data_IF_981768860107
#
_entry.id   IF_981768860107
#
_cell.length_a   1.000
_cell.length_b   1.000
_cell.length_c   1.000
_cell.angle_alpha   90.00
_cell.angle_beta   90.00
_cell.angle_gamma   90.00
#
_symmetry.space_group_name_H-M   'P 1'
#
loop_
_entity.id
_entity.type
_entity.pdbx_description
1 polymer ?
#
# COMPACT_ATOMS: atom_id res chain seq x y z
N UNK A 1 31.91 -42.98 19.43
CA UNK A 1 33.46 -42.49 19.72
C UNK A 1 33.17 -40.49 19.23
N UNK A 2 33.46 -40.19 20.41
CA UNK A 2 32.73 -39.00 20.74
C UNK A 2 33.72 -37.99 20.00
N UNK A 3 33.50 -36.52 19.45
CA UNK A 3 34.79 -35.63 19.20
C UNK A 3 33.71 -34.08 19.23
N UNK A 4 34.54 -33.37 19.57
CA UNK A 4 34.10 -32.32 21.04
C UNK A 4 33.76 -30.73 19.55
N UNK A 5 32.85 -30.12 20.53
CA UNK A 5 32.24 -28.77 20.35
C UNK A 5 33.96 -27.73 20.20
N UNK A 6 33.81 -26.96 19.15
CA UNK A 6 34.48 -25.85 18.77
C UNK A 6 33.51 -24.77 18.90
N UNK A 7 33.87 -23.64 20.17
CA UNK A 7 33.58 -22.37 20.41
C UNK A 7 34.14 -21.56 20.07
N UNK A 8 33.63 -20.57 19.10
CA UNK A 8 34.00 -19.06 18.23
C UNK A 8 32.85 -18.19 18.91
N UNK A 9 33.37 -17.46 19.96
CA UNK A 9 32.54 -16.10 20.28
C UNK A 9 32.88 -14.80 19.48
N UNK A 10 32.10 -14.35 18.91
CA UNK A 10 32.94 -13.09 18.68
C UNK A 10 31.86 -12.17 19.34
N UNK A 11 32.63 -11.53 19.88
CA UNK A 11 32.16 -10.03 21.34
C UNK A 11 32.59 -8.97 20.04
N UNK A 12 31.65 -8.19 19.30
CA UNK A 12 31.60 -7.19 18.48
C UNK A 12 31.43 -6.24 19.85
N UNK A 13 31.98 -5.75 21.06
CA UNK A 13 31.58 -4.64 22.05
C UNK A 13 32.07 -3.52 21.01
N UNK A 14 30.81 -2.73 20.34
CA UNK A 14 30.76 -1.31 19.90
C UNK A 14 30.46 -0.52 21.05
N UNK A 15 31.53 0.38 20.58
CA UNK A 15 31.51 1.44 21.88
C UNK A 15 30.50 3.11 21.42
N UNK A 16 29.64 3.20 22.61
CA UNK A 16 29.15 4.18 22.71
C UNK A 16 29.61 5.55 22.84
N UNK A 17 29.77 6.64 22.09
CA UNK A 17 30.00 7.42 21.43
C UNK A 17 29.63 8.99 22.16
N UNK A 18 29.04 9.34 23.60
CA UNK A 18 27.83 10.26 24.15
C UNK A 18 28.61 11.22 23.44
N UNK A 19 28.26 12.49 22.83
CA UNK A 19 28.64 13.47 22.65
C UNK A 19 27.69 14.53 23.26
N UNK A 20 27.94 15.54 24.56
CA UNK A 20 27.71 15.62 25.69
C UNK A 20 27.58 17.29 24.89
N UNK A 21 26.35 17.71 24.07
CA UNK A 21 26.77 19.61 23.88
C UNK A 21 26.31 20.24 25.04
N UNK A 22 26.69 21.38 25.32
CA UNK A 22 26.54 22.19 26.52
C UNK A 22 25.46 23.31 26.42
N UNK A 23 24.83 23.30 27.62
CA UNK A 23 23.41 24.59 27.25
C UNK A 23 23.99 25.59 27.63
N UNK A 24 23.10 25.89 26.48
CA UNK A 24 23.71 27.91 26.86
C UNK A 24 21.91 28.43 27.14
N UNK A 25 22.53 28.76 27.74
CA UNK A 25 21.29 29.67 28.66
C UNK A 25 20.84 31.09 28.41
N UNK A 26 19.44 31.63 27.84
CA UNK A 26 19.03 33.00 28.16
C UNK A 26 18.62 33.95 26.97
N UNK A 27 17.38 34.22 26.16
CA UNK A 27 16.66 35.72 26.48
C UNK A 27 15.47 35.67 26.13
N UNK A 28 14.57 36.14 26.87
CA UNK A 28 13.00 36.44 26.87
C UNK A 28 13.19 37.58 25.68
N UNK A 29 12.45 37.53 24.52
CA UNK A 29 11.92 38.47 23.45
C UNK A 29 10.42 38.45 23.94
N UNK A 30 9.87 39.11 24.53
CA UNK A 30 8.58 39.66 24.78
C UNK A 30 8.12 40.69 23.50
N UNK A 31 6.75 40.60 22.99
CA UNK A 31 6.58 41.32 22.20
C UNK A 31 5.68 41.14 20.62
N UNK A 32 4.40 41.43 20.59
CA UNK A 32 4.16 41.88 19.72
C UNK A 32 3.47 41.40 18.50
N UNK A 33 1.95 40.94 18.53
CA UNK A 33 0.75 41.75 17.47
C UNK A 33 0.56 40.99 16.13
N UNK A 34 -0.41 40.55 15.86
CA UNK A 34 -1.34 40.50 15.27
C UNK A 34 -1.25 40.42 13.61
N UNK A 35 -1.82 39.06 13.05
CA UNK A 35 -1.09 39.46 11.18
C UNK A 35 -2.51 38.56 11.23
N UNK A 36 -3.60 38.52 11.15
CA UNK A 36 -4.25 38.17 10.29
C UNK A 36 -4.32 38.74 8.61
N UNK A 37 -3.90 38.19 7.50
CA UNK A 37 -3.58 38.83 6.30
C UNK A 37 -3.45 38.05 5.48
N UNK A 38 -3.79 37.58 3.92
CA UNK A 38 -3.27 36.70 2.89
C UNK A 38 -4.29 35.66 2.63
N UNK A 39 -5.16 35.50 1.75
CA UNK A 39 -5.69 36.59 0.70
C UNK A 39 -4.93 36.05 -0.41
N UNK A 40 -5.17 35.49 -1.16
CA UNK A 40 -5.19 35.69 -2.75
C UNK A 40 -3.66 34.17 -3.24
N UNK A 41 -4.04 33.50 -3.81
CA UNK A 41 -3.24 33.22 -5.27
C UNK A 41 -4.34 32.72 -5.88
N UNK A 42 -4.97 33.09 -6.98
CA UNK A 42 -4.17 33.19 -8.38
C UNK A 42 -4.79 32.06 -9.27
N UNK A 43 -5.92 32.13 -9.98
CA UNK A 43 -5.97 32.56 -10.85
C UNK A 43 -6.18 31.75 -12.21
N UNK A 44 -6.54 31.25 -13.15
CA UNK A 44 -6.98 30.06 -13.61
C UNK A 44 -6.43 29.97 -14.47
N UNK A 45 -5.05 28.79 -13.99
CA UNK A 45 -5.27 27.97 -15.71
C UNK A 45 -5.84 26.35 -15.72
N UNK A 46 -6.38 26.19 -16.79
CA UNK A 46 -7.36 24.93 -16.65
C UNK A 46 -6.53 23.69 -16.87
N UNK A 47 -5.74 23.60 -15.55
CA UNK A 47 -5.12 22.49 -15.00
C UNK A 47 -6.56 21.28 -14.65
N UNK A 48 -6.05 20.13 -15.50
CA UNK A 48 -7.02 19.36 -15.05
C UNK A 48 -7.20 18.87 -13.18
N UNK A 49 -7.93 18.42 -12.55
CA UNK A 49 -8.46 18.62 -11.33
C UNK A 49 -7.42 17.32 -10.84
N UNK A 50 -7.04 17.73 -9.56
CA UNK A 50 -5.72 16.81 -8.78
C UNK A 50 -6.36 16.11 -8.35
N UNK A 51 -6.93 14.91 -8.77
CA UNK A 51 -7.93 13.97 -8.09
C UNK A 51 -6.96 12.64 -7.03
N UNK A 52 -5.44 12.66 -7.16
CA UNK A 52 -4.41 12.05 -6.45
C UNK A 52 -3.85 12.31 -5.52
N UNK A 53 -4.35 13.62 -5.13
CA UNK A 53 -3.80 14.37 -4.31
C UNK A 53 -4.16 14.06 -2.53
N UNK A 54 -3.01 13.57 -1.84
CA UNK A 54 -3.15 12.87 -0.83
C UNK A 54 -1.82 13.48 0.41
N UNK A 55 -2.53 13.27 1.72
CA UNK A 55 -2.31 13.58 2.65
C UNK A 55 -1.08 12.98 3.82
N UNK A 56 -1.67 11.47 3.17
CA UNK A 56 -1.17 10.17 4.74
C UNK A 56 -1.96 8.92 4.15
N UNK A 57 -1.39 8.10 4.54
CA UNK A 57 -1.70 6.16 4.42
C UNK A 57 -3.53 6.40 3.96
N UNK A 58 -3.89 5.14 3.47
CA UNK A 58 -5.62 4.73 3.21
C UNK A 58 -6.43 6.15 2.99
N UNK A 59 -5.73 7.12 2.12
CA UNK A 59 -6.34 8.02 1.32
C UNK A 59 -6.64 7.67 -0.17
N UNK A 60 -5.76 6.89 -0.85
CA UNK A 60 -5.78 6.27 -2.00
C UNK A 60 -6.48 5.34 -2.62
N UNK A 61 -7.34 4.49 -3.42
CA UNK A 61 -7.60 4.07 -3.58
C UNK A 61 -7.69 3.56 -5.28
N UNK A 62 -7.50 2.79 -6.03
CA UNK A 62 -7.69 2.46 -7.66
C UNK A 62 -9.33 2.20 -7.85
N UNK A 63 -9.33 3.03 -9.36
CA UNK A 63 -10.16 3.47 -9.60
C UNK A 63 -10.39 3.20 -11.20
N UNK A 64 -11.58 2.70 -12.00
CA UNK A 64 -10.71 2.30 -13.69
C UNK A 64 -10.72 4.11 -14.34
N UNK A 65 -9.72 3.53 -15.13
CA UNK A 65 -9.04 5.40 -15.94
C UNK A 65 -10.13 5.53 -16.83
N UNK A 66 -11.01 4.50 -17.25
CA UNK A 66 -12.04 4.74 -18.59
C UNK A 66 -13.47 4.41 -17.82
N UNK A 67 -14.31 5.06 -18.67
CA UNK A 67 -15.89 4.61 -18.23
C UNK A 67 -16.28 3.37 -17.83
N UNK A 68 -15.57 2.83 -19.01
CA UNK A 68 -16.36 1.55 -18.91
C UNK A 68 -15.20 0.28 -18.01
N UNK A 69 -14.03 0.65 -17.81
CA UNK A 69 -12.96 -0.18 -17.38
C UNK A 69 -12.32 -0.92 -18.84
N UNK A 70 -11.62 -2.21 -18.43
CA UNK A 70 -11.37 -3.65 -19.26
C UNK A 70 -12.13 -4.70 -19.11
N UNK A 71 -12.45 -5.45 -20.02
CA UNK A 71 -13.08 -6.73 -19.63
C UNK A 71 -12.15 -7.62 -19.48
N UNK A 72 -10.83 -7.86 -19.18
CA UNK A 72 -10.29 -9.07 -18.51
C UNK A 72 -9.69 -8.47 -16.93
N UNK A 73 -8.59 -9.26 -16.41
CA UNK A 73 -7.88 -8.84 -15.34
C UNK A 73 -7.64 -7.21 -15.68
N UNK A 74 -7.57 -6.44 -14.44
CA UNK A 74 -7.11 -5.29 -15.10
C UNK A 74 -5.57 -5.29 -14.72
N UNK A 75 -4.94 -4.33 -15.18
CA UNK A 75 -3.75 -3.91 -15.38
C UNK A 75 -3.05 -3.12 -14.46
N UNK A 76 -2.02 -1.99 -14.02
CA UNK A 76 -1.51 -0.97 -13.42
C UNK A 76 -2.25 0.07 -14.88
N UNK A 77 -2.00 -0.33 -16.39
CA UNK A 77 -2.55 0.54 -16.95
C UNK A 77 -4.13 0.82 -17.51
N UNK A 78 -5.15 0.09 -16.43
CA UNK A 78 -6.14 0.08 -16.58
C UNK A 78 -6.86 0.88 -15.50
N UNK A 79 -6.09 1.41 -14.46
CA UNK A 79 -6.32 1.90 -13.48
C UNK A 79 -5.75 3.50 -12.90
N UNK A 80 -5.91 3.92 -12.72
CA UNK A 80 -5.46 5.01 -11.92
C UNK A 80 -5.83 5.40 -10.10
N UNK A 81 -5.03 5.67 -9.39
CA UNK A 81 -4.82 5.68 -8.25
C UNK A 81 -5.73 7.62 -7.55
N UNK A 82 -6.66 7.84 -7.05
CA UNK A 82 -7.16 8.59 -6.27
C UNK A 82 -7.95 8.65 -5.61
N UNK A 83 -7.48 9.80 -4.80
CA UNK A 83 -8.25 10.14 -3.41
C UNK A 83 -9.53 9.15 -3.04
N UNK A 84 -10.28 8.82 -2.09
CA UNK A 84 -10.95 8.08 -1.90
C UNK A 84 -12.46 9.12 -2.03
N UNK A 85 -11.90 10.30 -1.41
CA UNK A 85 -13.01 11.24 -1.56
C UNK A 85 -13.13 12.04 -3.02
N UNK A 86 -12.68 11.91 -3.86
CA UNK A 86 -12.34 12.12 -5.48
C UNK A 86 -12.90 11.05 -6.09
N UNK A 87 -13.72 9.99 -5.83
CA UNK A 87 -13.66 8.96 -7.28
C UNK A 87 -14.51 9.17 -7.61
N UNK A 88 -16.24 10.22 -7.47
CA UNK A 88 -17.03 10.52 -7.74
C UNK A 88 -16.96 11.45 -8.83
N UNK A 89 -16.37 12.26 -8.54
CA UNK A 89 -15.74 13.34 -9.38
C UNK A 89 -14.60 12.78 -10.27
N UNK A 90 -13.76 12.12 -10.28
CA UNK A 90 -13.04 11.60 -11.33
C UNK A 90 -13.92 10.54 -12.11
N UNK A 91 -14.68 9.71 -11.75
CA UNK A 91 -15.79 8.84 -12.38
C UNK A 91 -16.47 9.50 -13.59
N UNK A 92 -16.98 10.84 -13.18
CA UNK A 92 -17.69 11.70 -13.92
C UNK A 92 -17.02 12.65 -15.03
N UNK A 93 -15.45 12.87 -14.72
CA UNK A 93 -14.64 13.55 -15.65
C UNK A 93 -14.48 12.12 -16.66
N UNK A 94 -14.10 10.66 -16.27
CA UNK A 94 -13.60 10.31 -17.03
C UNK A 94 -14.98 9.17 -17.99
N UNK A 95 -16.08 9.87 -17.61
CA UNK A 95 -17.36 9.51 -18.45
C UNK A 95 -18.41 10.67 -18.14
N UNK A 96 -17.79 11.45 -18.82
CA UNK A 96 -19.44 13.04 -18.64
C UNK A 96 -20.80 12.55 -19.07
N UNK A 97 -20.92 11.21 -20.46
CA UNK A 97 -21.95 10.73 -20.67
C UNK A 97 -21.77 9.24 -20.58
N UNK A 98 -22.27 9.07 -19.84
CA UNK A 98 -22.43 7.44 -19.35
C UNK A 98 -23.25 6.95 -20.13
N UNK A 99 -22.49 6.03 -21.06
CA UNK A 99 -23.28 4.94 -22.17
C UNK A 99 -23.31 3.10 -21.30
N UNK A 100 -24.30 2.61 -21.34
CA UNK A 100 -24.09 1.04 -21.41
C UNK A 100 -22.87 0.81 -22.10
N UNK A 101 -21.97 0.37 -20.92
CA UNK A 101 -20.76 -0.86 -21.26
C UNK A 101 -21.43 -1.64 -21.82
N UNK A 102 -20.51 -2.40 -22.78
CA UNK A 102 -20.30 -4.04 -23.36
C UNK A 102 -20.70 -4.59 -22.59
N UNK A 103 -21.42 -5.65 -22.22
CA UNK A 103 -21.24 -6.89 -21.55
C UNK A 103 -20.05 -7.60 -22.19
N UNK A 104 -19.26 -7.70 -20.90
CA UNK A 104 -17.99 -8.37 -21.02
C UNK A 104 -17.74 -8.98 -19.43
N UNK A 105 -16.86 -10.41 -19.43
CA UNK A 105 -16.39 -11.01 -18.19
C UNK A 105 -15.27 -10.23 -17.45
N UNK A 106 -15.61 -8.79 -16.66
CA UNK A 106 -14.40 -8.47 -15.88
C UNK A 106 -13.47 -9.63 -14.82
N UNK A 107 -12.62 -9.71 -14.60
CA UNK A 107 -11.84 -10.30 -13.35
C UNK A 107 -11.46 -8.92 -12.19
N UNK A 108 -11.66 -9.30 -11.01
CA UNK A 108 -10.76 -8.34 -10.36
C UNK A 108 -9.21 -8.73 -10.48
N UNK A 109 -8.52 -8.02 -10.06
CA UNK A 109 -6.98 -8.35 -9.74
C UNK A 109 -6.28 -7.94 -8.49
N UNK A 110 -6.35 -8.77 -7.25
CA UNK A 110 -6.59 -7.98 -5.89
C UNK A 110 -4.79 -8.14 -5.93
N UNK A 111 -4.21 -7.71 -6.68
CA UNK A 111 -2.60 -7.83 -6.36
C UNK A 111 -2.38 -6.31 -6.74
N UNK A 112 -3.44 -5.63 -7.46
CA UNK A 112 -3.74 -4.08 -7.41
C UNK A 112 -3.27 -3.10 -6.42
N UNK A 113 -2.87 -2.32 -5.79
CA UNK A 113 -3.56 -1.20 -4.67
C UNK A 113 -2.15 -0.09 -4.84
N UNK A 114 -3.69 1.18 -4.62
CA UNK A 114 -3.07 2.51 -4.02
C UNK A 114 -2.64 2.96 -3.03
N UNK A 115 -1.90 3.76 -2.82
CA UNK A 115 -1.00 4.27 -1.68
C UNK A 115 -0.59 5.38 -1.78
N UNK A 116 -0.19 6.30 -0.49
CA UNK A 116 0.11 7.91 -0.74
C UNK A 116 2.17 8.33 -0.78
N UNK A 117 2.19 8.37 -1.91
CA UNK A 117 3.47 8.72 -2.04
C UNK A 117 4.15 10.45 -2.08
N UNK A 118 4.56 10.64 -1.37
CA UNK A 118 5.16 12.01 -1.48
C UNK A 118 3.95 13.11 -1.57
N UNK A 119 2.51 12.93 -1.41
CA UNK A 119 1.76 13.80 -1.31
C UNK A 119 1.01 13.56 -2.54
N UNK A 120 0.96 12.67 -3.55
CA UNK A 120 0.32 11.99 -4.86
C UNK A 120 -0.16 10.25 -4.33
N UNK A 121 -1.46 9.77 -4.87
CA UNK A 121 -1.77 8.58 -4.56
C UNK A 121 -0.91 8.03 -6.37
N UNK A 122 -0.43 7.04 -5.86
CA UNK A 122 0.53 6.25 -6.45
C UNK A 122 -0.08 4.92 -6.52
N UNK A 123 0.23 3.59 -7.98
CA UNK A 123 -0.71 2.68 -8.14
C UNK A 123 1.09 1.77 -7.96
N UNK A 124 0.70 0.21 -7.57
CA UNK A 124 1.25 -0.95 -8.00
C UNK A 124 1.21 -2.06 -8.03
N UNK A 125 1.61 -2.72 -8.72
CA UNK A 125 0.91 -4.65 -8.47
C UNK A 125 2.49 -5.32 -7.98
N UNK A 126 1.68 -5.71 -6.76
CA UNK A 126 2.24 -6.67 -5.73
C UNK A 126 3.33 -7.66 -6.12
N UNK A 127 2.62 -8.11 -7.48
CA UNK A 127 3.58 -9.21 -7.59
C UNK A 127 5.06 -8.72 -8.84
N UNK A 128 5.04 -7.72 -8.91
CA UNK A 128 6.47 -6.76 -9.27
C UNK A 128 6.93 -6.18 -8.11
N UNK A 129 6.23 -5.82 -6.99
CA UNK A 129 6.49 -5.03 -5.96
C UNK A 129 7.81 -5.36 -4.99
N UNK A 130 8.55 -4.73 -4.12
CA UNK A 130 9.47 -5.32 -2.98
C UNK A 130 8.38 -5.56 -2.13
N UNK A 131 7.15 -5.86 -1.67
CA UNK A 131 5.96 -6.36 -0.64
C UNK A 131 6.10 -7.75 -1.12
N UNK A 132 6.54 -8.15 -2.39
CA UNK A 132 6.56 -9.71 -2.58
C UNK A 132 7.71 -10.37 -2.63
N UNK A 133 9.00 -9.21 -2.24
CA UNK A 133 10.38 -10.17 -2.38
C UNK A 133 10.38 -10.77 -1.00
N UNK A 134 11.16 -12.21 -1.79
CA UNK A 134 11.43 -13.45 -0.79
C UNK A 134 12.54 -14.18 -1.56
N UNK A 135 13.21 -14.89 -0.37
CA UNK A 135 14.25 -16.29 -0.78
C UNK A 135 13.57 -17.48 -1.28
N UNK A 136 12.88 -18.00 -0.06
CA UNK A 136 11.80 -19.28 -0.16
C UNK A 136 10.53 -19.38 0.39
N UNK A 137 10.16 -20.23 0.43
CA UNK A 137 8.39 -20.15 0.47
C UNK A 137 8.24 -19.96 1.69
N UNK A 138 8.54 -20.48 3.03
CA UNK A 138 8.71 -19.91 4.15
C UNK A 138 8.65 -18.15 4.45
N UNK A 139 8.86 -17.09 3.24
CA UNK A 139 8.82 -15.71 3.63
C UNK A 139 7.94 -15.40 3.38
N UNK A 140 6.96 -16.25 2.51
CA UNK A 140 5.50 -16.15 1.47
C UNK A 140 4.48 -16.12 2.58
N UNK A 141 3.17 -15.53 2.50
CA UNK A 141 1.95 -15.75 3.19
C UNK A 141 0.87 -15.42 2.06
N UNK A 142 0.25 -15.84 2.45
CA UNK A 142 -1.48 -15.59 1.84
C UNK A 142 -1.92 -14.59 2.30
N UNK A 143 -2.62 -13.99 1.79
CA UNK A 143 -3.87 -12.77 2.34
C UNK A 143 -4.94 -12.79 1.03
N UNK A 144 -5.96 -12.17 1.98
CA UNK A 144 -7.56 -11.78 0.93
C UNK A 144 -7.23 -10.18 0.43
N UNK A 145 -6.84 -10.15 -0.65
CA UNK A 145 -6.46 -8.51 -1.13
C UNK A 145 -5.44 -7.87 -0.23
N UNK A 146 -5.22 -7.02 -1.04
CA UNK A 146 -4.30 -5.61 0.02
C UNK A 146 -5.04 -4.53 0.23
N UNK A 147 -6.53 -4.14 0.45
CA UNK A 147 -6.95 -3.06 1.19
C UNK A 147 -6.23 -3.80 2.47
N UNK A 148 -6.65 -2.39 3.36
CA UNK A 148 -6.45 -2.21 4.78
C UNK A 148 -6.95 -3.56 5.69
N UNK A 149 -7.91 -4.08 5.58
CA UNK A 149 -8.30 -5.20 6.08
C UNK A 149 -8.63 -6.40 5.41
N UNK A 150 -8.24 -7.10 5.97
CA UNK A 150 -8.29 -8.59 4.92
C UNK A 150 -10.25 -9.11 5.17
N UNK A 151 -11.23 -9.30 4.52
CA UNK A 151 -12.59 -9.90 4.72
C UNK A 151 -11.95 -11.55 5.26
N UNK A 152 -13.15 -11.65 6.13
CA UNK A 152 -12.92 -13.12 7.01
C UNK A 152 -12.82 -14.01 6.60
N UNK A 153 -13.84 -14.10 5.12
CA UNK A 153 -13.15 -15.08 4.07
C UNK A 153 -13.34 -14.62 2.63
N UNK A 154 -12.84 -15.43 1.80
CA UNK A 154 -12.85 -15.28 0.24
C UNK A 154 -12.72 -16.22 -0.63
N UNK A 155 -12.51 -15.63 -2.18
CA UNK A 155 -12.06 -17.36 -2.74
C UNK A 155 -11.01 -17.04 -3.46
N UNK A 156 -10.38 -18.02 -3.99
CA UNK A 156 -9.11 -17.71 -5.01
C UNK A 156 -9.07 -16.30 -5.96
N UNK A 157 -9.72 -15.90 -6.49
CA UNK A 157 -9.88 -14.54 -6.69
C UNK A 157 -9.42 -13.62 -6.13
N UNK A 158 -9.89 -13.47 -4.88
CA UNK A 158 -8.99 -12.29 -3.71
C UNK A 158 -7.75 -13.19 -3.12
N UNK A 159 -7.26 -14.26 -3.43
CA UNK A 159 -5.84 -14.35 -2.93
C UNK A 159 -4.70 -13.56 -3.52
N UNK A 160 -3.62 -13.18 -2.76
CA UNK A 160 -2.75 -12.42 -3.24
C UNK A 160 -0.97 -12.94 -2.01
N UNK A 161 -0.15 -13.41 -2.45
CA UNK A 161 1.07 -13.55 -1.65
C UNK A 161 1.96 -12.53 -1.42
N UNK A 162 2.21 -12.76 -0.61
CA UNK A 162 2.92 -10.92 0.01
C UNK A 162 4.49 -11.78 1.65
N UNK A 163 5.05 -10.93 1.31
CA UNK A 163 6.80 -11.55 1.93
C UNK A 163 5.93 -10.89 3.08
N UNK A 164 6.55 -12.24 4.10
CA UNK A 164 5.99 -12.31 5.40
C UNK A 164 6.20 -10.69 6.37
N UNK A 165 7.38 -9.98 6.29
CA UNK A 165 8.48 -9.26 6.57
C UNK A 165 7.28 -7.79 6.08
N UNK A 166 6.69 -8.25 5.01
CA UNK A 166 6.50 -6.70 4.34
C UNK A 166 5.13 -6.34 4.60
N UNK A 167 4.41 -7.19 5.63
CA UNK A 167 2.71 -7.12 6.09
C UNK A 167 2.65 -5.90 6.81
N UNK A 168 3.61 -5.25 7.72
CA UNK A 168 3.60 -3.85 8.55
C UNK A 168 4.01 -2.87 7.67
N UNK A 169 4.72 -2.90 6.68
CA UNK A 169 4.94 -1.63 5.42
C UNK A 169 3.41 -1.59 4.71
N UNK A 170 2.85 -2.71 4.09
CA UNK A 170 1.43 -2.48 3.75
C UNK A 170 0.70 -1.93 4.69
N UNK A 171 0.42 -2.28 6.01
CA UNK A 171 -0.41 -1.50 6.44
C UNK A 171 0.16 -0.63 7.18
N UNK A 172 1.14 0.10 6.95
CA UNK A 172 1.27 1.44 7.34
C UNK A 172 0.83 2.10 6.39
N UNK A 173 0.69 1.61 5.33
CA UNK A 173 1.12 2.14 3.67
C UNK A 173 -0.93 2.46 3.16
N UNK A 174 -1.80 1.24 3.42
CA UNK A 174 -2.85 1.19 3.02
C UNK A 174 -4.00 1.95 4.13
N UNK A 175 -3.36 1.35 5.34
CA UNK A 175 -4.62 1.72 6.46
C UNK A 175 -4.50 3.38 7.36
N UNK A 176 -5.34 3.95 7.12
CA UNK A 176 -5.50 5.24 8.07
C UNK A 176 -5.05 5.41 9.36
N UNK A 177 -4.53 6.11 10.00
CA UNK A 177 -3.95 6.27 11.46
C UNK A 177 -5.14 5.71 12.23
N UNK A 178 -5.40 4.79 13.61
CA UNK A 178 -6.27 4.15 14.69
C UNK A 178 -7.18 3.69 13.66
N UNK A 179 -7.10 2.72 12.34
CA UNK A 179 -8.16 2.30 11.76
C UNK A 179 -8.18 0.75 12.48
N UNK A 180 -9.16 0.58 13.43
CA UNK A 180 -8.90 -1.46 13.45
C UNK A 180 -10.01 -1.96 12.43
N UNK A 181 -9.02 -3.15 12.26
CA UNK A 181 -9.79 -3.67 11.82
C UNK A 181 -10.67 -5.05 12.64
N UNK A 182 -12.28 -5.07 12.22
CA UNK A 182 -13.23 -6.08 13.17
C UNK A 182 -11.92 -7.50 13.51
N UNK A 183 -12.22 -8.25 14.66
CA UNK A 183 -11.97 -9.23 14.76
C UNK A 183 -12.05 -10.63 14.12
N UNK A 184 -11.49 -11.37 12.97
CA UNK A 184 -11.40 -12.57 12.68
C UNK A 184 -10.35 -13.35 11.46
N UNK A 185 -10.40 -14.10 11.63
CA UNK A 185 -9.22 -14.95 11.31
C UNK A 185 -9.72 -15.43 9.54
N UNK A 186 -8.92 -14.72 8.72
CA UNK A 186 -9.10 -15.26 7.42
C UNK A 186 -9.10 -16.66 7.19
N UNK A 187 -10.09 -17.43 6.79
CA UNK A 187 -10.42 -18.57 5.66
C UNK A 187 -9.58 -18.67 3.95
N UNK A 188 -8.51 -18.88 4.51
CA UNK A 188 -8.03 -19.15 3.22
C UNK A 188 -8.34 -20.76 2.42
N UNK A 189 -8.70 -20.72 1.43
CA UNK A 189 -8.88 -21.97 0.53
C UNK A 189 -7.54 -23.10 0.44
N UNK A 190 -7.89 -24.48 1.16
CA UNK A 190 -6.46 -25.23 1.08
C UNK A 190 -6.15 -25.35 -0.16
N UNK A 191 -6.40 -25.53 -0.82
CA UNK A 191 -5.71 -26.23 -2.77
C UNK A 191 -4.70 -25.07 -2.95
N UNK A 192 -4.43 -24.15 -2.70
CA UNK A 192 -3.67 -22.69 -2.55
C UNK A 192 -2.77 -22.35 -1.37
N UNK A 193 -1.79 -22.36 -1.79
CA UNK A 193 -0.40 -21.80 -0.51
C UNK A 193 -0.14 -20.80 -1.39
N UNK A 194 1.06 -19.95 -0.48
CA UNK A 194 1.90 -18.99 -0.98
C UNK A 194 3.37 -19.59 -1.17
N UNK A 195 3.80 -19.36 -1.89
CA UNK A 195 5.11 -20.19 -3.00
C UNK A 195 6.15 -19.18 -3.00
N UNK A 196 7.62 -19.10 -3.45
CA UNK A 196 8.41 -17.77 -3.70
C UNK A 196 8.63 -18.91 -5.12
N UNK A 197 8.37 -17.90 -5.79
CA UNK A 197 8.27 -17.82 -7.80
C UNK A 197 9.41 -16.65 -8.15
N UNK A 198 10.30 -17.17 -8.85
CA UNK A 198 11.48 -15.95 -9.68
C UNK A 198 11.80 -14.95 -8.83
N UNK A 199 11.73 -15.37 -7.01
CA UNK A 199 12.30 -13.83 -6.28
C UNK A 199 10.77 -13.36 -5.65
N UNK A 200 9.44 -13.70 -6.32
CA UNK A 200 8.35 -12.97 -5.57
C UNK A 200 7.19 -14.02 -4.81
N UNK A 201 7.06 -13.52 -3.91
CA UNK A 201 5.81 -14.57 -3.51
C UNK A 201 4.44 -14.33 -4.87
N UNK A 202 4.16 -15.44 -4.85
CA UNK A 202 3.10 -16.22 -5.56
C UNK A 202 2.37 -16.99 -5.53
N UNK A 203 0.87 -16.73 -5.46
CA UNK A 203 -0.02 -17.74 -5.02
C UNK A 203 -0.28 -18.76 -5.95
N UNK A 204 0.06 -20.20 -6.03
CA UNK A 204 0.24 -21.25 -6.40
C UNK A 204 -0.39 -22.71 -5.74
N UNK A 205 -1.40 -23.55 -6.75
CA UNK A 205 -1.60 -24.53 -6.29
C UNK A 205 -1.08 -25.36 -5.12
N UNK A 206 -1.52 -25.83 -4.33
CA UNK A 206 -1.44 -26.37 -3.10
C UNK A 206 -1.04 -28.05 -3.71
N UNK A 207 -0.10 -28.69 -4.14
CA UNK A 207 -0.59 -30.15 -5.08
C UNK A 207 -0.80 -30.67 -3.91
N UNK A 208 -2.21 -31.84 -4.01
CA UNK A 208 -2.13 -32.97 -3.08
C UNK A 208 -0.57 -33.58 -3.04
#
# INVERSE_FOLDING_TARGET
>A
MLRPRSNWGILLVSAFLVTTLPAACGSEVDGGNGGSGGSGGAGGGGGAPNFGACSGPGQCTLVKNTCCGTCSEPTLADVEPVHVDQVDEYNTFVCPEPSACPACAGAPNPGLFAYCEAGSCAEADVAEHAFSECTTAADCTLRLGLSCCEPCAGGVPDLVAVASSSLQAIYDLVCPPEFGCPPCAPLYPSEWKADCVTGHCAVVPAMP
#
